data_IF_040069887763
#
_entry.id   IF_040069887763
#
_cell.length_a   1.000
_cell.length_b   1.000
_cell.length_c   1.000
_cell.angle_alpha   90.00
_cell.angle_beta   90.00
_cell.angle_gamma   90.00
#
_symmetry.space_group_name_H-M   'P 1'
#
loop_
_entity.id
_entity.type
_entity.pdbx_description
1 polymer ?
#
# COMPACT_ATOMS: atom_id res chain seq x y z
N UNK A 1 29.01 -44.36 14.93
CA UNK A 1 28.44 -43.43 15.10
C UNK A 1 27.40 -42.57 13.80
N UNK A 2 28.78 -41.86 13.31
CA UNK A 2 28.87 -40.69 12.15
C UNK A 2 28.36 -41.58 11.13
N UNK A 3 28.58 -42.59 10.51
CA UNK A 3 27.88 -43.21 9.42
C UNK A 3 26.17 -43.86 9.65
N UNK A 4 25.83 -43.77 11.02
CA UNK A 4 24.29 -44.13 10.83
C UNK A 4 23.28 -42.69 10.95
N UNK A 5 24.13 -41.79 11.30
CA UNK A 5 23.74 -40.39 11.30
C UNK A 5 23.42 -39.97 10.27
N UNK A 6 24.64 -40.17 9.45
CA UNK A 6 24.85 -39.76 7.73
C UNK A 6 23.25 -40.59 7.07
N UNK A 7 23.71 -41.93 7.48
CA UNK A 7 22.68 -42.70 6.76
C UNK A 7 20.85 -41.95 7.03
N UNK A 8 20.76 -42.05 8.64
CA UNK A 8 19.26 -41.25 9.00
C UNK A 8 19.31 -40.10 7.93
N UNK A 9 20.24 -39.36 8.15
CA UNK A 9 19.77 -37.81 7.58
C UNK A 9 19.79 -37.77 6.25
N UNK A 10 20.54 -38.61 5.19
CA UNK A 10 20.18 -38.55 3.69
C UNK A 10 19.04 -39.35 3.54
N UNK A 11 18.81 -40.29 4.06
CA UNK A 11 17.13 -40.68 4.14
C UNK A 11 16.04 -39.86 3.93
N UNK A 12 16.25 -39.03 5.00
CA UNK A 12 15.24 -37.86 5.29
C UNK A 12 15.05 -37.15 4.83
N UNK A 13 16.48 -36.44 4.12
CA UNK A 13 16.47 -34.92 3.16
C UNK A 13 16.00 -35.73 2.12
N UNK A 14 16.60 -36.53 1.60
CA UNK A 14 15.92 -36.94 -0.03
C UNK A 14 14.38 -36.98 0.09
N UNK A 15 13.61 -37.79 1.08
CA UNK A 15 12.05 -37.04 0.97
C UNK A 15 11.79 -35.42 0.58
N UNK A 16 12.63 -34.76 1.20
CA UNK A 16 12.58 -33.70 0.60
C UNK A 16 13.17 -32.58 -0.42
N UNK A 17 14.41 -33.15 -0.64
CA UNK A 17 14.94 -32.36 -1.69
C UNK A 17 15.33 -33.69 -2.69
N UNK A 18 14.67 -33.76 -3.37
CA UNK A 18 15.53 -34.58 -4.54
C UNK A 18 16.16 -34.03 -5.75
N UNK A 19 16.54 -34.64 -6.79
CA UNK A 19 17.42 -33.73 -8.30
C UNK A 19 15.95 -32.62 -9.17
N UNK A 20 15.09 -32.86 -8.65
CA UNK A 20 13.93 -31.91 -9.79
C UNK A 20 13.85 -30.67 -8.84
N UNK A 21 13.88 -30.50 -7.92
CA UNK A 21 13.95 -29.42 -7.03
C UNK A 21 14.99 -28.37 -7.17
N UNK A 22 16.35 -29.22 -8.27
CA UNK A 22 17.06 -28.15 -8.65
C UNK A 22 17.06 -27.80 -10.17
N UNK A 23 16.76 -26.76 -10.28
CA UNK A 23 16.56 -25.89 -11.48
C UNK A 23 17.91 -25.04 -11.53
N UNK A 24 17.92 -24.86 -13.14
CA UNK A 24 19.02 -23.95 -13.78
C UNK A 24 18.70 -22.47 -13.48
N UNK A 25 20.11 -22.49 -12.73
CA UNK A 25 20.31 -20.74 -11.70
C UNK A 25 19.54 -19.92 -12.96
N UNK A 26 19.56 -19.85 -13.89
CA UNK A 26 18.75 -18.39 -14.19
C UNK A 26 16.99 -18.48 -14.42
N UNK A 27 16.70 -19.98 -14.18
CA UNK A 27 15.53 -19.88 -14.01
C UNK A 27 14.96 -19.40 -12.37
N UNK A 28 16.08 -19.86 -11.44
CA UNK A 28 16.22 -19.18 -10.03
C UNK A 28 16.29 -17.89 -10.17
N UNK A 29 17.20 -16.84 -10.71
CA UNK A 29 17.54 -15.42 -10.82
C UNK A 29 16.48 -14.97 -11.75
N UNK A 30 15.61 -15.64 -12.32
CA UNK A 30 14.39 -14.62 -13.29
C UNK A 30 12.95 -15.89 -13.07
N UNK A 31 12.30 -16.01 -12.30
CA UNK A 31 11.60 -16.79 -12.02
C UNK A 31 9.95 -16.10 -12.52
N UNK A 32 10.11 -14.88 -12.94
CA UNK A 32 8.53 -14.49 -13.51
C UNK A 32 9.41 -13.49 -14.87
N UNK A 33 8.21 -13.89 -15.90
CA UNK A 33 8.55 -12.76 -17.06
C UNK A 33 7.76 -11.77 -16.82
N UNK A 34 8.20 -10.65 -17.53
CA UNK A 34 7.35 -9.50 -17.60
C UNK A 34 5.91 -9.52 -18.92
N UNK A 35 4.81 -9.24 -18.37
CA UNK A 35 4.00 -8.89 -19.32
C UNK A 35 4.29 -7.92 -20.33
N UNK A 36 3.37 -7.32 -21.00
CA UNK A 36 3.03 -6.44 -21.79
C UNK A 36 2.62 -5.62 -21.18
N UNK A 37 1.69 -5.76 -20.06
CA UNK A 37 0.87 -4.78 -19.09
C UNK A 37 2.40 -4.20 -17.88
N UNK A 38 3.18 -4.96 -17.72
CA UNK A 38 4.12 -5.16 -17.05
C UNK A 38 5.34 -4.15 -17.91
N UNK A 39 5.64 -4.42 -18.52
CA UNK A 39 6.79 -3.32 -19.50
C UNK A 39 5.94 -2.06 -19.74
N UNK A 40 4.78 -1.87 -19.50
CA UNK A 40 4.25 -0.70 -20.10
C UNK A 40 4.14 0.45 -18.80
N UNK A 41 3.96 -0.37 -17.99
CA UNK A 41 3.68 0.53 -16.40
C UNK A 41 5.49 0.58 -15.60
N UNK A 42 6.41 -0.51 -16.13
CA UNK A 42 7.70 0.55 -15.62
C UNK A 42 8.34 1.25 -16.63
N UNK A 43 7.57 1.64 -17.32
CA UNK A 43 8.32 3.10 -18.29
C UNK A 43 7.83 4.51 -17.62
N UNK A 44 7.24 4.09 -16.45
CA UNK A 44 6.40 5.16 -15.38
C UNK A 44 7.66 5.17 -14.42
N UNK A 45 8.62 5.84 -13.92
CA UNK A 45 9.52 5.92 -13.05
C UNK A 45 9.29 7.08 -11.71
N UNK A 46 7.69 7.21 -11.89
CA UNK A 46 7.56 7.89 -10.62
C UNK A 46 7.04 6.84 -9.55
N UNK A 47 6.83 7.02 -7.94
CA UNK A 47 6.11 6.66 -6.98
C UNK A 47 5.36 6.08 -6.91
N UNK A 48 4.57 4.86 -7.20
CA UNK A 48 3.60 4.40 -7.29
C UNK A 48 2.69 3.03 -6.86
N UNK A 49 1.74 2.64 -6.30
CA UNK A 49 1.19 1.29 -6.21
C UNK A 49 0.50 0.57 -7.64
N UNK A 50 1.17 -0.71 -7.59
CA UNK A 50 -0.04 -1.63 -8.65
C UNK A 50 -1.08 -2.44 -7.95
N UNK A 51 -1.65 -2.37 -8.61
CA UNK A 51 -3.16 -3.58 -8.10
C UNK A 51 -3.46 -4.49 -9.47
N UNK A 52 -3.43 -5.97 -9.43
CA UNK A 52 -3.53 -6.58 -10.32
C UNK A 52 -4.52 -7.54 -9.82
N UNK A 53 -5.59 -7.15 -10.49
CA UNK A 53 -6.72 -7.74 -10.72
C UNK A 53 -7.00 -9.06 -11.50
N UNK A 54 -5.99 -9.68 -12.06
CA UNK A 54 -5.97 -10.63 -12.98
C UNK A 54 -5.46 -11.97 -11.96
N UNK A 55 -5.09 -12.10 -10.51
CA UNK A 55 -4.24 -12.81 -10.02
C UNK A 55 -5.02 -12.53 -8.70
N UNK A 56 -4.93 -13.64 -7.45
CA UNK A 56 -5.28 -13.49 -6.57
C UNK A 56 -4.33 -12.32 -5.64
N UNK A 57 -4.82 -11.25 -5.11
CA UNK A 57 -4.37 -10.01 -4.77
C UNK A 57 -3.02 -10.38 -3.07
N UNK A 58 -3.46 -11.45 -2.65
CA UNK A 58 -3.17 -11.81 -1.37
C UNK A 58 -2.11 -13.20 -1.44
N UNK A 59 -2.25 -13.69 -2.18
CA UNK A 59 -1.47 -15.21 -2.61
C UNK A 59 0.03 -14.90 -3.83
N UNK A 60 -0.44 -13.91 -4.97
CA UNK A 60 0.44 -13.69 -6.09
C UNK A 60 1.59 -12.72 -5.62
N UNK A 61 2.84 -13.14 -5.62
CA UNK A 61 3.83 -13.09 -5.54
C UNK A 61 4.68 -12.24 -6.74
N UNK A 62 4.14 -12.79 -7.69
CA UNK A 62 4.71 -12.28 -9.33
C UNK A 62 4.79 -10.55 -9.73
N UNK A 63 3.19 -9.85 -8.91
CA UNK A 63 3.57 -8.11 -9.20
C UNK A 63 4.20 -7.54 -8.19
N UNK A 64 4.19 -8.10 -7.37
CA UNK A 64 5.50 -7.80 -6.17
C UNK A 64 6.71 -7.73 -6.78
N UNK A 65 7.20 -8.67 -7.62
CA UNK A 65 8.55 -8.65 -8.48
C UNK A 65 8.76 -7.40 -9.19
N UNK A 66 7.70 -7.33 -10.04
CA UNK A 66 7.85 -6.33 -10.70
C UNK A 66 8.05 -5.05 -10.11
N UNK A 67 6.65 -4.69 -9.71
CA UNK A 67 5.87 -3.37 -9.14
C UNK A 67 6.16 -3.37 -7.72
N UNK A 68 6.07 -1.97 -7.30
CA UNK A 68 5.14 -1.86 -5.32
C UNK A 68 3.44 -2.45 -5.55
N UNK A 69 3.02 -3.47 -5.43
CA UNK A 69 2.23 -4.17 -5.33
C UNK A 69 1.17 -3.16 -3.94
N UNK A 70 -0.17 -3.55 -4.55
CA UNK A 70 -0.80 -3.30 -3.27
C UNK A 70 -1.13 -4.45 -2.49
N UNK A 71 -0.51 -5.96 -3.25
CA UNK A 71 -1.18 -7.41 -2.99
C UNK A 71 0.23 -8.12 -2.10
N UNK A 72 0.29 -9.23 -2.32
CA UNK A 72 1.72 -9.82 -2.22
C UNK A 72 1.44 -11.01 -0.79
N UNK A 73 2.11 -12.05 -1.31
CA UNK A 73 1.78 -13.13 -0.01
C UNK A 73 2.77 -12.68 1.01
N UNK A 74 2.82 -12.49 2.37
CA UNK A 74 3.26 -12.32 2.88
C UNK A 74 3.01 -13.27 4.47
N UNK A 75 3.80 -13.86 5.03
CA UNK A 75 3.53 -14.57 6.12
C UNK A 75 3.16 -13.18 7.86
N UNK A 76 4.27 -12.59 7.52
CA UNK A 76 3.71 -11.30 8.92
C UNK A 76 3.26 -10.27 8.23
N UNK A 77 1.71 -10.10 8.07
CA UNK A 77 1.56 -9.16 7.35
C UNK A 77 1.07 -8.14 8.75
N UNK A 78 1.08 -6.61 8.43
CA UNK A 78 0.47 -6.12 9.35
C UNK A 78 -1.25 -5.67 9.60
N UNK A 79 -1.78 -6.68 10.97
CA UNK A 79 -3.09 -6.75 11.23
C UNK A 79 -3.98 -5.57 10.76
N UNK A 80 -3.81 -4.21 10.85
CA UNK A 80 -3.83 -2.99 10.42
C UNK A 80 -4.18 -2.69 8.40
N UNK A 81 -3.41 -3.56 7.87
CA UNK A 81 -3.23 -3.64 6.57
C UNK A 81 -4.37 -5.03 6.16
N UNK A 82 -4.10 -6.21 6.66
CA UNK A 82 -5.17 -7.20 6.89
C UNK A 82 -6.51 -6.62 6.52
N UNK A 83 -6.88 -5.74 7.89
CA UNK A 83 -8.34 -5.26 7.93
C UNK A 83 -8.62 -4.18 6.85
N UNK A 84 -7.64 -3.46 6.54
CA UNK A 84 -7.46 -2.82 5.43
C UNK A 84 -8.37 -3.26 3.86
N UNK A 85 -7.33 -4.40 3.57
CA UNK A 85 -7.95 -5.37 3.12
C UNK A 85 -9.23 -5.77 2.92
N UNK A 86 -9.62 -6.76 3.92
CA UNK A 86 -10.96 -7.35 4.24
C UNK A 86 -11.88 -6.55 4.48
N UNK A 87 -11.82 -5.40 4.46
CA UNK A 87 -13.01 -4.45 4.73
C UNK A 87 -13.30 -3.61 3.88
N UNK A 88 -12.37 -3.23 3.12
CA UNK A 88 -12.48 -2.29 1.80
C UNK A 88 -11.59 -2.98 0.61
N UNK A 89 -10.87 -3.35 0.48
CA UNK A 89 -9.98 -3.31 -1.01
C UNK A 89 -10.51 -4.81 -1.59
N UNK A 90 -10.75 -5.59 -0.91
CA UNK A 90 -11.39 -6.80 -1.18
C UNK A 90 -13.00 -6.39 -1.84
N UNK A 91 -13.57 -5.06 -1.02
CA UNK A 91 -14.88 -4.77 -1.96
C UNK A 91 -14.91 -3.88 -3.59
N UNK A 92 -13.66 -3.64 -4.10
CA UNK A 92 -13.32 -2.61 -4.85
C UNK A 92 -13.91 -1.63 -4.16
N UNK A 93 -13.21 -0.69 -2.97
CA UNK A 93 -13.60 0.65 -2.85
C UNK A 93 -12.12 1.47 -3.39
N UNK A 94 -12.49 2.24 -4.36
CA UNK A 94 -12.02 2.54 -5.61
C UNK A 94 -11.44 3.74 -5.02
N UNK A 95 -12.04 4.67 -3.84
CA UNK A 95 -11.53 5.96 -2.83
C UNK A 95 -10.32 5.53 -2.00
N UNK A 96 -10.19 3.98 -1.40
CA UNK A 96 -8.92 3.52 -0.79
C UNK A 96 -8.24 2.79 -2.02
N UNK A 97 -8.20 2.67 -2.89
CA UNK A 97 -7.38 2.14 -3.91
C UNK A 97 -6.51 3.90 -4.15
N UNK A 98 -7.05 4.82 -4.35
CA UNK A 98 -7.00 6.31 -4.76
C UNK A 98 -5.80 6.64 -3.26
N UNK A 99 -6.55 6.41 -2.40
CA UNK A 99 -5.34 6.63 -0.95
C UNK A 99 -4.15 5.93 -0.95
N UNK A 100 -4.25 4.65 -1.61
CA UNK A 100 -2.91 3.70 -1.48
C UNK A 100 -2.07 4.27 -2.58
N UNK A 101 -2.64 5.50 -3.40
CA UNK A 101 -1.58 5.77 -4.91
C UNK A 101 -1.63 4.64 -5.62
N UNK A 102 -3.02 4.01 -5.83
CA UNK A 102 -2.58 2.35 -6.85
C UNK A 102 -2.74 3.07 -8.41
N UNK A 103 -1.92 3.47 -8.84
CA UNK A 103 -1.92 4.17 -10.25
C UNK A 103 -2.03 3.70 -11.01
N UNK A 104 -2.31 2.21 -10.73
CA UNK A 104 -2.20 1.45 -12.20
C UNK A 104 -2.55 0.10 -11.86
N UNK A 105 -3.50 -0.44 -12.96
CA UNK A 105 -5.16 -1.64 -12.30
C UNK A 105 -3.87 -2.48 -13.36
N UNK A 106 -3.69 -3.70 -12.95
CA UNK A 106 -3.35 -5.00 -14.19
C UNK A 106 -4.91 -5.60 -14.20
N UNK A 107 -5.67 -5.73 -15.46
CA UNK A 107 -6.99 -5.88 -15.74
C UNK A 107 -7.16 -7.16 -16.85
N UNK A 108 -7.49 -8.02 -16.66
CA UNK A 108 -8.09 -8.90 -18.23
C UNK A 108 -8.97 -7.94 -18.70
N UNK A 109 -9.25 -7.65 -20.44
CA UNK A 109 -9.78 -7.80 -21.08
C UNK A 109 -10.85 -8.19 -21.53
N UNK A 110 -12.31 -8.42 -22.34
CA UNK A 110 -13.15 -9.12 -22.65
C UNK A 110 -12.99 -10.34 -23.66
N UNK A 111 -11.88 -10.48 -24.30
CA UNK A 111 -10.77 -11.44 -25.11
C UNK A 111 -9.79 -11.91 -24.06
N UNK A 112 -10.13 -11.98 -22.80
CA UNK A 112 -8.82 -12.85 -22.16
C UNK A 112 -7.47 -12.14 -21.80
N UNK A 113 -7.08 -11.20 -22.36
CA UNK A 113 -5.74 -10.68 -22.84
C UNK A 113 -5.25 -9.79 -21.66
N UNK A 114 -4.20 -10.15 -20.65
CA UNK A 114 -3.52 -9.15 -19.67
C UNK A 114 -3.24 -7.33 -20.17
N UNK A 115 -3.95 -6.62 -19.57
CA UNK A 115 -3.35 -5.19 -19.86
C UNK A 115 -3.52 -4.23 -19.08
N UNK A 116 -2.57 -3.25 -19.18
CA UNK A 116 -2.52 -2.35 -17.95
C UNK A 116 -3.45 -1.32 -18.08
N UNK A 117 -4.43 -0.92 -16.88
CA UNK A 117 -5.22 0.62 -17.17
C UNK A 117 -4.37 1.21 -16.37
N UNK A 118 -4.34 2.75 -16.57
CA UNK A 118 -4.22 3.93 -15.41
C UNK A 118 -5.25 3.83 -14.74
N UNK A 119 -5.29 4.50 -13.34
CA UNK A 119 -6.42 5.18 -12.53
C UNK A 119 -5.75 6.74 -12.43
N UNK A 120 -6.97 7.28 -13.05
CA UNK A 120 -5.97 9.04 -13.37
C UNK A 120 -6.88 9.62 -11.71
N UNK A 121 -7.71 8.97 -11.11
CA UNK A 121 -8.27 9.44 -9.67
C UNK A 121 -7.45 9.28 -8.12
N UNK A 122 -5.90 8.43 -8.74
CA UNK A 122 -5.06 8.64 -7.43
C UNK A 122 -4.82 9.59 -6.71
N UNK A 123 -4.77 9.78 -5.19
CA UNK A 123 -4.26 11.27 -4.82
C UNK A 123 -3.24 11.63 -5.16
N UNK A 124 -2.18 10.52 -5.21
CA UNK A 124 -0.70 10.70 -5.41
C UNK A 124 0.13 10.33 -4.02
N UNK A 125 1.24 10.68 -3.71
CA UNK A 125 1.54 10.25 -2.45
C UNK A 125 1.94 11.45 -1.28
N UNK A 126 1.28 12.27 -1.48
CA UNK A 126 0.53 13.23 -0.63
C UNK A 126 -0.59 14.24 -1.06
N UNK A 127 -0.94 14.84 0.06
CA UNK A 127 -2.25 15.47 -0.36
C UNK A 127 -2.52 16.31 1.11
N UNK A 128 -3.69 17.61 0.51
CA UNK A 128 -4.15 18.35 1.75
C UNK A 128 -5.56 18.23 1.71
N UNK A 129 -6.18 18.23 2.37
CA UNK A 129 -7.90 17.60 2.77
C UNK A 129 -8.43 18.80 3.49
N UNK A 130 -9.62 18.90 3.12
CA UNK A 130 -9.87 20.32 3.96
C UNK A 130 -11.13 19.80 4.88
N UNK A 131 -11.24 18.35 5.04
CA UNK A 131 -11.98 18.09 6.27
C UNK A 131 -11.71 17.08 6.86
N UNK A 132 -11.71 16.63 8.29
CA UNK A 132 -10.99 15.42 9.33
C UNK A 132 -12.11 15.46 9.71
N UNK A 133 -12.76 13.78 9.64
CA UNK A 133 -13.74 13.19 10.41
C UNK A 133 -13.57 12.77 11.70
N UNK A 134 -13.38 12.91 12.89
CA UNK A 134 -13.28 12.29 14.55
C UNK A 134 -14.29 11.22 14.16
N UNK A 135 -13.62 10.18 14.60
CA UNK A 135 -14.46 8.80 15.21
C UNK A 135 -13.87 8.35 15.99
N UNK A 136 -14.81 7.84 16.96
CA UNK A 136 -14.39 6.98 18.61
C UNK A 136 -13.90 5.71 18.29
N UNK A 137 -13.78 5.10 17.52
CA UNK A 137 -13.19 3.41 17.92
C UNK A 137 -12.71 3.30 16.58
N UNK A 138 -11.70 2.38 16.52
CA UNK A 138 -10.98 1.60 14.89
C UNK A 138 -11.91 0.94 14.19
N UNK A 139 -13.27 0.62 14.76
CA UNK A 139 -14.53 0.22 13.36
C UNK A 139 -15.02 1.26 12.91
N UNK A 140 -15.22 2.35 13.70
CA UNK A 140 -15.92 3.71 13.02
C UNK A 140 -15.17 4.01 11.78
N UNK A 141 -13.66 4.09 12.46
CA UNK A 141 -12.33 4.60 11.50
C UNK A 141 -12.89 3.73 10.22
N UNK A 142 -12.49 2.57 10.22
CA UNK A 142 -12.71 1.24 8.98
C UNK A 142 -13.68 1.61 8.43
N UNK A 143 -15.02 1.43 8.84
CA UNK A 143 -16.18 1.50 8.15
C UNK A 143 -16.70 2.73 7.84
N UNK A 144 -15.91 4.27 8.44
CA UNK A 144 -15.67 5.72 7.62
C UNK A 144 -15.73 5.58 6.13
N UNK A 145 -14.26 4.51 5.92
CA UNK A 145 -13.93 4.68 4.68
C UNK A 145 -15.28 3.95 3.22
N UNK A 146 -16.04 3.88 3.41
CA UNK A 146 -17.39 2.81 2.72
C UNK A 146 -17.85 4.22 1.87
N UNK A 147 -17.62 5.52 2.48
CA UNK A 147 -18.15 6.72 2.40
C UNK A 147 -17.26 7.69 2.18
N UNK A 148 -16.23 7.77 2.15
CA UNK A 148 -14.79 8.73 2.09
C UNK A 148 -15.41 9.47 0.55
N UNK A 149 -14.70 11.14 0.76
CA UNK A 149 -14.50 11.42 -0.23
C UNK A 149 -12.61 11.99 -0.28
N UNK A 150 -11.90 10.80 -0.62
CA UNK A 150 -10.13 10.96 -0.26
C UNK A 150 -9.73 11.88 -0.44
N UNK A 151 -9.51 13.01 -1.95
CA UNK A 151 -9.29 13.81 -1.89
C UNK A 151 -9.71 15.23 -1.15
N UNK A 152 -10.66 15.03 -0.33
CA UNK A 152 -11.19 16.05 0.30
C UNK A 152 -10.89 16.25 1.64
N UNK A 153 -11.69 14.53 2.25
CA UNK A 153 -11.75 14.32 3.48
C UNK A 153 -10.57 13.10 3.94
N UNK A 154 -10.66 13.31 5.50
CA UNK A 154 -9.71 12.34 6.54
C UNK A 154 -10.66 11.82 7.50
N UNK A 155 -10.30 10.48 8.05
CA UNK A 155 -10.68 10.04 9.11
C UNK A 155 -9.30 9.89 10.27
N UNK A 156 -9.60 10.11 11.77
CA UNK A 156 -9.14 9.91 12.37
C UNK A 156 -10.08 9.27 13.41
N UNK A 157 -9.13 7.99 14.22
CA UNK A 157 -9.78 7.80 15.31
C UNK A 157 -9.32 8.57 16.59
N UNK A 158 -10.32 9.08 17.49
CA UNK A 158 -9.82 10.18 18.38
C UNK A 158 -8.49 9.27 19.47
N UNK A 159 -8.33 8.09 19.78
CA UNK A 159 -7.21 7.77 20.01
C UNK A 159 -5.77 7.54 19.87
N UNK A 160 -6.08 7.90 18.53
CA UNK A 160 -4.65 7.92 17.79
C UNK A 160 -4.28 9.78 18.07
N UNK A 161 -5.32 10.61 17.82
CA UNK A 161 -4.70 12.24 18.04
C UNK A 161 -3.92 12.21 18.90
N UNK A 162 -3.46 11.95 20.61
CA UNK A 162 -2.96 12.26 21.15
C UNK A 162 -1.27 11.57 20.84
N UNK A 163 -1.57 10.87 19.52
CA UNK A 163 -0.01 10.59 19.14
C UNK A 163 0.21 12.31 18.61
N UNK A 164 -0.44 12.20 17.42
CA UNK A 164 0.40 13.52 17.19
C UNK A 164 0.74 14.87 17.93
N UNK A 165 0.48 14.63 18.66
CA UNK A 165 0.55 16.01 20.25
C UNK A 165 1.82 16.34 20.10
N UNK A 166 2.54 17.57 19.40
CA UNK A 166 3.36 18.61 19.27
C UNK A 166 3.36 19.39 19.95
N UNK A 167 3.85 20.52 20.53
CA UNK A 167 3.51 21.89 21.02
C UNK A 167 3.43 22.65 19.69
N UNK A 168 2.53 23.33 19.53
CA UNK A 168 2.06 24.07 18.40
C UNK A 168 1.14 23.57 17.43
N UNK A 169 0.85 22.32 17.26
CA UNK A 169 0.32 21.75 16.40
C UNK A 169 -1.69 21.76 16.81
N UNK A 170 -1.89 21.34 15.66
CA UNK A 170 -3.84 21.31 15.66
C UNK A 170 -4.10 20.63 16.83
N UNK A 171 -3.22 19.89 16.81
CA UNK A 171 -3.19 18.45 17.72
C UNK A 171 -3.82 18.86 19.51
N UNK A 172 -2.87 19.94 19.49
CA UNK A 172 -2.41 20.79 21.07
C UNK A 172 -4.38 21.32 20.88
N UNK A 173 -5.01 21.55 20.04
CA UNK A 173 -5.95 22.45 20.26
C UNK A 173 -7.24 21.11 20.85
N UNK A 174 -7.98 21.08 21.56
CA UNK A 174 -8.91 19.92 21.80
C UNK A 174 -9.40 19.60 20.80
N UNK A 175 -9.31 18.45 19.83
CA UNK A 175 -10.45 17.84 18.83
C UNK A 175 -11.11 17.40 19.55
N UNK A 176 -12.42 17.49 19.56
CA UNK A 176 -13.73 16.60 19.94
C UNK A 176 -14.68 16.78 18.96
N UNK A 177 -14.26 17.44 17.90
CA UNK A 177 -15.09 17.35 16.65
C UNK A 177 -14.72 17.53 15.32
N UNK A 178 -15.96 17.23 14.54
CA UNK A 178 -14.99 17.18 12.79
C UNK A 178 -13.97 18.86 12.55
N UNK A 179 -13.22 18.50 11.83
CA UNK A 179 -12.28 19.55 11.47
C UNK A 179 -12.80 20.43 10.14
N UNK A 180 -12.88 21.33 10.06
CA UNK A 180 -12.49 21.99 8.34
C UNK A 180 -11.63 23.06 8.48
N UNK A 181 -11.31 22.61 7.57
CA UNK A 181 -9.39 23.53 7.02
C UNK A 181 -9.99 24.26 5.85
N UNK A 182 -9.83 25.60 5.93
CA UNK A 182 -10.05 26.54 4.56
C UNK A 182 -9.02 26.04 3.11
N UNK A 183 -10.02 26.17 2.02
CA UNK A 183 -8.54 25.00 1.02
C UNK A 183 -8.26 26.47 0.80
N UNK A 184 -6.91 26.19 0.53
CA UNK A 184 -5.89 27.10 -0.05
C UNK A 184 -5.59 26.40 -1.54
N UNK A 185 -5.87 26.40 -2.65
CA UNK A 185 -6.11 25.75 -4.04
C UNK A 185 -4.45 25.77 -4.44
N UNK A 186 -3.97 27.38 -3.56
CA UNK A 186 -2.27 27.40 -4.16
C UNK A 186 -0.95 26.37 -3.62
N UNK A 187 -2.16 25.39 -2.19
CA UNK A 187 -1.09 24.27 -1.48
C UNK A 187 -0.79 23.18 -2.43
N UNK A 188 0.68 23.02 -2.20
CA UNK A 188 1.41 21.95 -2.82
C UNK A 188 1.70 21.19 -1.75
N UNK A 189 2.09 19.71 -2.12
CA UNK A 189 2.91 18.59 -0.92
C UNK A 189 3.30 17.75 -2.14
N UNK A 190 4.67 17.67 -2.37
CA UNK A 190 5.41 17.07 -3.24
C UNK A 190 5.80 15.93 -2.60
N UNK A 191 6.47 14.53 -3.23
CA UNK A 191 7.54 14.09 -2.54
C UNK A 191 8.68 13.69 -3.69
N UNK A 192 9.76 14.22 -2.91
CA UNK A 192 10.73 14.51 -3.56
C UNK A 192 12.05 13.61 -3.55
N UNK A 193 12.24 12.72 -2.83
CA UNK A 193 12.68 11.92 -2.47
C UNK A 193 12.12 10.42 -1.68
N UNK A 194 12.02 9.49 -2.55
CA UNK A 194 11.91 8.12 -2.03
C UNK A 194 13.09 7.33 -1.67
N UNK A 195 13.45 6.94 -0.25
CA UNK A 195 14.30 6.19 0.08
C UNK A 195 14.21 5.24 0.76
N UNK A 196 14.46 3.85 1.35
CA UNK A 196 14.02 2.75 2.02
C UNK A 196 13.17 2.93 3.10
N UNK A 197 14.32 4.05 3.56
CA UNK A 197 14.17 4.09 5.34
C UNK A 197 13.37 5.56 5.03
N UNK A 198 13.32 6.55 4.15
CA UNK A 198 13.11 7.94 4.69
C UNK A 198 12.65 8.69 3.21
N UNK A 199 11.42 8.60 3.44
CA UNK A 199 10.33 9.66 2.33
C UNK A 199 10.76 11.11 2.63
N UNK A 200 11.18 11.87 1.97
CA UNK A 200 11.49 13.41 1.56
C UNK A 200 10.21 13.99 0.97
N UNK A 201 9.59 15.28 1.92
CA UNK A 201 8.25 15.99 0.94
C UNK A 201 8.78 17.31 1.09
N UNK A 202 8.57 17.94 0.10
CA UNK A 202 8.36 19.55 0.25
C UNK A 202 6.64 19.92 0.45
N UNK A 203 6.45 21.06 1.08
CA UNK A 203 4.81 21.47 1.05
C UNK A 203 5.26 23.08 1.18
N UNK A 204 4.56 23.71 0.48
CA UNK A 204 3.98 25.33 -0.06
C UNK A 204 2.50 25.47 0.33
N UNK A 205 2.35 26.28 1.49
CA UNK A 205 1.25 26.60 2.10
C UNK A 205 1.15 28.14 2.66
N UNK A 206 0.33 28.57 2.19
CA UNK A 206 -0.23 30.10 3.27
C UNK A 206 -1.26 29.69 4.02
N UNK A 207 -2.07 28.76 4.34
CA UNK A 207 -2.96 28.62 5.72
C UNK A 207 -2.30 26.83 6.31
N UNK A 208 -2.71 26.88 7.29
CA UNK A 208 -2.76 25.67 8.22
C UNK A 208 -3.47 24.91 6.87
N UNK A 209 -2.74 23.69 7.22
CA UNK A 209 -3.84 22.90 6.11
C UNK A 209 -3.81 21.10 6.88
N UNK A 210 -4.14 20.15 6.49
CA UNK A 210 -3.81 18.79 7.36
C UNK A 210 -2.99 17.75 5.64
N UNK A 211 -2.34 17.21 5.94
CA UNK A 211 -1.78 16.65 5.04
C UNK A 211 -1.97 15.19 5.27
N UNK A 212 -2.49 14.05 4.05
CA UNK A 212 -2.50 13.11 4.43
C UNK A 212 -1.21 12.38 3.54
N UNK A 213 -0.91 10.98 3.54
CA UNK A 213 0.28 10.58 3.05
C UNK A 213 -0.47 9.11 2.56
N UNK A 214 -0.20 8.76 1.54
CA UNK A 214 -0.67 7.21 0.77
C UNK A 214 0.27 6.53 1.55
N UNK A 215 1.41 6.85 2.35
CA UNK A 215 2.23 5.54 3.36
C UNK A 215 0.94 4.94 4.63
N UNK A 216 1.64 3.66 4.53
CA UNK A 216 1.02 2.59 5.83
C UNK A 216 1.99 3.40 6.90
N UNK A 217 1.10 3.91 7.75
CA UNK A 217 2.15 3.89 9.29
C UNK A 217 2.21 2.81 10.04
N UNK A 218 3.54 2.61 10.49
CA UNK A 218 3.49 1.73 11.59
C UNK A 218 4.36 1.92 12.36
N UNK A 219 4.54 1.91 13.62
CA UNK A 219 4.95 2.42 14.62
C UNK A 219 6.25 2.35 14.98
N UNK A 220 7.04 0.99 14.34
CA UNK A 220 8.25 0.79 14.24
C UNK A 220 8.98 0.99 12.97
N UNK A 221 8.54 1.17 12.19
CA UNK A 221 9.19 1.67 10.25
C UNK A 221 9.53 2.66 10.52
#
# INVERSE_FOLDING_TARGET
LAVLILFDLVSVDKKYVSEDDFKPSRKVEKPFIASEADKLIQKDKSHYRVGNFTTDLMQDGSTSFFHQSIGGYHAAKMGRYQELFDFQIAKNNLEVLNMLNTKYFIVGNDKGEIQAQQNPDTNGNAWFVNRVNVVKSANEEILALDSLQSKSEAVINFSEIDKFKKPNTIASKKIVSNYLFDRDSTSIIELLKYDVTKLTYQSKTEKEQFAVFSEIYYKNG
#
